data_IF_450027805629
#
_entry.id   IF_450027805629
#
_cell.length_a   1.000
_cell.length_b   1.000
_cell.length_c   1.000
_cell.angle_alpha   90.00
_cell.angle_beta   90.00
_cell.angle_gamma   90.00
#
_symmetry.space_group_name_H-M   'P 1'
#
loop_
_entity.id
_entity.type
_entity.pdbx_description
1 polymer ?
#
# COMPACT_ATOMS: atom_id res chain seq x y z
N UNK A 1 3.12 14.74 2.15
CA UNK A 1 2.26 15.49 2.81
C UNK A 1 2.52 15.43 4.19
N UNK A 2 2.22 16.46 5.15
CA UNK A 2 2.61 16.20 6.41
C UNK A 2 1.65 16.51 7.63
N UNK A 3 0.59 17.22 6.85
CA UNK A 3 -0.24 17.44 7.82
C UNK A 3 -0.96 16.98 8.58
N UNK A 4 -1.04 15.89 9.35
CA UNK A 4 -2.00 14.99 9.94
C UNK A 4 -1.10 13.76 10.40
N UNK A 5 0.31 13.90 10.34
CA UNK A 5 1.03 12.98 11.34
C UNK A 5 1.84 11.58 10.43
N UNK A 6 1.33 11.58 9.48
CA UNK A 6 1.81 10.59 8.05
C UNK A 6 3.17 11.03 7.00
N UNK A 7 4.12 10.56 7.23
CA UNK A 7 5.14 10.74 6.77
C UNK A 7 4.96 10.13 4.97
N UNK A 8 4.01 10.61 4.43
CA UNK A 8 4.38 9.92 2.61
C UNK A 8 5.19 10.89 2.01
N UNK A 9 5.55 9.97 1.40
CA UNK A 9 6.50 10.60 0.00
C UNK A 9 4.95 10.48 -1.31
N UNK A 10 4.73 11.47 -1.97
CA UNK A 10 3.85 11.16 -3.17
C UNK A 10 4.97 11.48 -4.20
N UNK A 11 4.66 10.77 -5.69
CA UNK A 11 4.92 10.91 -7.08
C UNK A 11 4.29 10.63 -7.91
N UNK A 12 4.26 11.52 -9.08
CA UNK A 12 3.52 11.52 -10.24
C UNK A 12 2.85 12.86 -10.18
N UNK A 13 2.10 12.94 -11.31
CA UNK A 13 1.40 14.09 -11.11
C UNK A 13 0.23 15.38 -9.96
N UNK A 14 0.09 14.40 -9.08
CA UNK A 14 -0.20 14.89 -8.06
C UNK A 14 0.78 14.77 -6.56
N UNK A 15 2.31 14.73 -7.21
CA UNK A 15 3.21 15.19 -6.00
C UNK A 15 4.44 14.84 -6.75
N UNK A 16 5.66 14.97 -6.31
CA UNK A 16 6.97 15.26 -6.93
C UNK A 16 7.07 14.25 -8.10
N UNK A 17 7.52 14.98 -9.12
CA UNK A 17 7.94 14.44 -10.72
C UNK A 17 8.60 12.87 -10.55
N UNK A 18 7.68 12.08 -11.09
CA UNK A 18 8.86 10.52 -11.13
C UNK A 18 9.92 10.09 -11.81
N UNK A 19 10.02 11.59 -12.91
CA UNK A 19 10.84 11.58 -13.90
C UNK A 19 10.41 10.94 -15.17
N UNK A 20 11.47 10.16 -15.62
CA UNK A 20 11.16 9.09 -16.60
C UNK A 20 10.02 7.84 -16.22
N UNK A 21 10.15 7.45 -14.93
CA UNK A 21 9.24 6.49 -14.49
C UNK A 21 7.31 7.29 -14.34
N UNK A 22 6.99 8.17 -14.90
CA UNK A 22 5.68 9.01 -14.39
C UNK A 22 4.86 8.43 -15.80
N UNK A 23 3.82 8.06 -15.01
CA UNK A 23 2.81 7.41 -15.80
C UNK A 23 2.13 6.21 -15.36
N UNK A 24 1.03 5.62 -16.26
CA UNK A 24 -0.23 4.91 -15.67
C UNK A 24 0.80 3.72 -16.49
N UNK A 25 1.08 3.77 -17.76
CA UNK A 25 1.80 2.98 -18.76
C UNK A 25 3.08 2.33 -17.92
N UNK A 26 3.75 2.75 -17.37
CA UNK A 26 4.78 2.47 -16.96
C UNK A 26 5.08 1.34 -15.71
N UNK A 27 3.71 1.11 -15.14
CA UNK A 27 3.65 0.78 -13.93
C UNK A 27 4.82 -0.90 -14.11
N UNK A 28 4.98 -1.47 -14.70
CA UNK A 28 5.71 -2.77 -14.87
C UNK A 28 7.28 -2.49 -14.97
N UNK A 29 7.38 -1.00 -15.30
CA UNK A 29 9.07 -0.64 -15.58
C UNK A 29 9.65 -0.63 -14.70
N UNK A 30 11.16 -1.13 -14.78
CA UNK A 30 11.93 -1.79 -13.48
C UNK A 30 12.01 0.18 -13.17
N UNK A 31 12.33 1.00 -13.58
CA UNK A 31 12.36 2.50 -12.50
C UNK A 31 11.26 2.52 -11.77
N UNK A 32 9.95 2.19 -12.32
CA UNK A 32 9.03 2.43 -10.54
C UNK A 32 9.19 0.96 -9.76
N UNK A 33 9.71 0.13 -10.08
CA UNK A 33 10.54 -0.97 -8.47
C UNK A 33 11.53 0.07 -7.89
N UNK A 34 12.44 0.57 -8.73
CA UNK A 34 13.76 0.98 -7.93
C UNK A 34 13.12 2.33 -7.54
N UNK A 35 11.48 2.86 -7.87
CA UNK A 35 11.66 4.09 -7.28
C UNK A 35 10.39 3.51 -6.19
N UNK A 36 9.84 2.39 -5.67
CA UNK A 36 9.23 2.14 -4.54
C UNK A 36 9.82 0.83 -3.42
N UNK A 37 10.83 0.62 -4.10
CA UNK A 37 12.12 -0.29 -3.55
C UNK A 37 12.42 0.36 -2.05
N UNK A 38 12.69 1.28 -1.58
CA UNK A 38 12.87 2.39 -0.29
C UNK A 38 11.59 2.11 0.63
N UNK A 39 10.71 1.86 0.14
CA UNK A 39 9.03 2.56 0.87
C UNK A 39 8.95 1.26 1.29
N UNK A 40 8.50 0.79 2.84
CA UNK A 40 7.47 0.20 3.64
C UNK A 40 5.96 -0.43 2.65
N UNK A 41 5.51 0.67 3.09
CA UNK A 41 4.08 0.66 2.58
C UNK A 41 3.86 1.27 1.55
N UNK A 42 2.46 0.76 0.48
CA UNK A 42 2.40 1.46 -0.42
C UNK A 42 0.81 1.85 -0.39
N UNK A 43 0.69 3.18 -0.69
CA UNK A 43 -1.05 3.84 -0.73
C UNK A 43 -1.35 3.41 -2.17
N UNK A 44 -1.94 1.92 -1.61
CA UNK A 44 -2.80 1.18 -3.08
C UNK A 44 -4.61 1.53 -3.40
N UNK A 45 -4.34 2.47 -3.06
CA UNK A 45 -5.67 3.88 -2.97
C UNK A 45 -6.16 4.11 -4.39
N UNK A 46 -7.67 2.96 -4.47
CA UNK A 46 -8.47 3.41 -6.09
C UNK A 46 -8.96 4.53 -6.01
N UNK A 47 -9.18 5.05 -7.68
CA UNK A 47 -9.87 6.07 -7.92
C UNK A 47 -11.01 6.33 -7.94
N UNK A 48 -12.12 5.23 -7.39
CA UNK A 48 -12.73 5.09 -6.94
C UNK A 48 -13.10 4.00 -5.54
N UNK A 49 -14.12 4.26 -4.73
CA UNK A 49 -14.50 3.01 -3.82
C UNK A 49 -15.73 2.29 -4.25
N UNK A 50 -15.37 1.19 -4.79
CA UNK A 50 -16.38 0.16 -5.50
C UNK A 50 -16.10 -1.01 -5.17
N UNK A 51 -17.39 -1.78 -4.94
CA UNK A 51 -17.17 -3.38 -4.80
C UNK A 51 -16.38 -3.75 -5.61
N UNK A 52 -15.31 -4.89 -5.56
CA UNK A 52 -14.47 -5.92 -6.39
C UNK A 52 -13.67 -4.49 -7.00
N UNK A 53 -13.60 -3.48 -6.87
CA UNK A 53 -12.44 -2.77 -7.80
C UNK A 53 -10.75 -2.34 -6.68
N UNK A 54 -10.46 -3.70 -7.60
CA UNK A 54 -9.01 -3.91 -7.12
C UNK A 54 -8.04 -4.02 -8.02
N UNK A 55 -7.04 -2.67 -8.23
CA UNK A 55 -6.66 -2.77 -9.79
C UNK A 55 -4.88 -3.52 -9.32
N UNK A 56 -4.08 -2.99 -10.28
CA UNK A 56 -2.56 -3.34 -10.31
C UNK A 56 -1.80 -2.60 -9.28
N UNK A 57 -3.02 -1.55 -8.75
CA UNK A 57 -1.76 -0.80 -7.45
C UNK A 57 -1.89 -1.53 -6.23
N UNK A 58 -2.74 -2.76 -6.09
CA UNK A 58 -2.43 -3.75 -5.13
C UNK A 58 -1.87 -4.83 -5.31
N UNK A 59 -2.16 -5.41 -6.52
CA UNK A 59 -1.67 -6.69 -6.62
C UNK A 59 -0.59 -6.76 -6.89
N UNK A 60 0.06 -5.37 -7.75
CA UNK A 60 1.42 -5.32 -7.59
C UNK A 60 2.68 -4.76 -6.29
N UNK A 61 1.61 -4.29 -5.32
CA UNK A 61 2.22 -3.94 -4.53
C UNK A 61 2.62 -5.40 -3.32
N UNK A 62 1.73 -6.54 -3.31
CA UNK A 62 1.89 -7.97 -2.85
C UNK A 62 2.71 -7.91 -3.46
N UNK A 63 2.95 -8.06 -5.17
CA UNK A 63 3.94 -9.12 -5.86
C UNK A 63 5.45 -8.72 -6.12
N UNK A 64 5.33 -7.13 -7.37
CA UNK A 64 7.14 -7.18 -7.55
C UNK A 64 7.38 -6.17 -6.44
N UNK A 65 6.60 -5.47 -6.35
CA UNK A 65 6.96 -4.52 -4.85
C UNK A 65 7.34 -4.41 -3.69
N UNK A 66 7.31 -5.69 -3.35
CA UNK A 66 7.44 -6.40 -2.00
C UNK A 66 6.94 -5.25 -0.74
N UNK A 67 5.89 -4.79 -1.14
CA UNK A 67 5.07 -3.73 -0.28
C UNK A 67 4.09 -4.34 0.53
N UNK A 68 3.72 -3.70 1.40
CA UNK A 68 2.68 -3.47 2.29
C UNK A 68 1.64 -2.63 1.72
N UNK A 69 0.24 -2.78 1.60
CA UNK A 69 -0.38 -2.70 0.72
C UNK A 69 -1.74 -1.61 1.69
N UNK A 70 -1.25 -0.45 1.47
CA UNK A 70 -2.84 0.22 2.23
C UNK A 70 -4.01 0.96 1.50
N UNK A 71 -5.29 0.17 1.63
CA UNK A 71 -6.23 0.40 1.13
C UNK A 71 -7.82 1.00 2.04
N UNK A 72 -8.54 1.19 0.76
CA UNK A 72 -9.48 2.71 1.46
C UNK A 72 -10.40 1.43 2.14
N UNK A 73 -10.75 0.11 1.88
CA UNK A 73 -11.65 -0.48 2.59
C UNK A 73 -11.59 -1.56 2.74
N UNK A 74 -11.48 -2.56 4.02
CA UNK A 74 -10.95 -3.79 3.97
C UNK A 74 -12.06 -5.01 3.26
N UNK A 75 -13.31 -4.68 3.33
CA UNK A 75 -14.16 -5.66 2.56
C UNK A 75 -13.94 -5.64 1.40
N UNK A 76 -13.22 -5.00 0.18
CA UNK A 76 -13.38 -4.80 -1.14
C UNK A 76 -12.26 -6.07 -1.56
N UNK A 77 -11.14 -5.68 -0.41
CA UNK A 77 -10.16 -6.89 -0.70
C UNK A 77 -10.59 -8.14 -0.20
N UNK A 78 -10.95 -8.44 1.24
CA UNK A 78 -11.44 -9.25 1.96
C UNK A 78 -12.45 -10.34 0.71
N UNK A 79 -13.52 -9.67 0.13
CA UNK A 79 -14.40 -10.23 -1.08
C UNK A 79 -13.40 -11.17 -2.09
N UNK A 80 -12.26 -10.79 -2.24
CA UNK A 80 -11.41 -11.34 -3.30
C UNK A 80 -10.62 -12.59 -2.82
N UNK A 81 -10.60 -12.55 -1.53
CA UNK A 81 -9.97 -14.19 -1.04
C UNK A 81 -8.81 -13.60 -0.33
N UNK A 82 -8.01 -12.58 -0.55
CA UNK A 82 -7.22 -11.69 -0.05
C UNK A 82 -6.89 -12.39 1.80
N UNK A 83 -5.94 -12.86 2.49
CA UNK A 83 -6.12 -12.93 3.93
C UNK A 83 -5.76 -11.64 4.52
N UNK A 84 -6.59 -11.24 5.55
CA UNK A 84 -6.31 -9.91 5.80
C UNK A 84 -4.97 -9.67 6.50
N UNK A 85 -4.20 -10.60 6.86
CA UNK A 85 -2.81 -10.56 6.92
C UNK A 85 -1.89 -9.23 6.02
N UNK A 86 -2.64 -9.55 4.68
CA UNK A 86 -1.77 -9.10 4.12
C UNK A 86 -1.63 -7.54 3.80
N UNK A 87 -1.90 -7.00 4.02
CA UNK A 87 -2.52 -5.45 3.84
C UNK A 87 -3.50 -4.70 5.36
N UNK A 88 -2.99 -3.53 5.58
CA UNK A 88 -3.56 -2.36 6.00
C UNK A 88 -5.08 -1.60 5.52
N UNK A 89 -6.05 -1.95 6.26
CA UNK A 89 -7.62 -0.95 5.74
C UNK A 89 -7.45 0.52 6.44
N UNK A 90 -8.08 1.28 5.72
CA UNK A 90 -8.11 3.01 6.50
C UNK A 90 -9.79 2.77 7.01
N UNK A 91 -10.39 1.94 6.81
CA UNK A 91 -11.72 1.66 7.58
C UNK A 91 -11.81 0.76 8.71
N UNK A 92 -10.29 0.40 8.53
CA UNK A 92 -10.17 -0.58 10.56
C UNK A 92 -10.35 0.40 11.42
N UNK A 93 -10.25 1.69 11.16
CA UNK A 93 -9.85 2.12 12.56
C UNK A 93 -11.27 3.93 12.07
N UNK A 94 -11.60 3.87 13.69
CA UNK A 94 -12.62 5.25 13.63
C UNK A 94 -12.05 6.73 13.60
N UNK A 95 -10.74 6.63 13.81
CA UNK A 95 -10.36 7.86 13.59
C UNK A 95 -8.75 7.77 12.42
N UNK A 96 -8.77 8.94 11.52
CA UNK A 96 -7.06 9.44 11.04
C UNK A 96 -6.29 9.34 12.50
N UNK A 97 -6.18 9.91 13.08
CA UNK A 97 -4.88 9.45 14.28
C UNK A 97 -4.61 8.34 14.65
N UNK A 98 -6.02 7.00 14.44
CA UNK A 98 -5.43 5.95 15.46
C UNK A 98 -4.82 4.99 14.26
N UNK A 99 -5.34 5.47 12.65
CA UNK A 99 -4.41 4.63 11.52
C UNK A 99 -3.23 4.93 11.28
N UNK A 100 -2.71 6.10 11.58
CA UNK A 100 -1.60 7.12 11.39
C UNK A 100 -0.77 5.79 12.75
N UNK A 101 -0.93 6.28 13.98
CA UNK A 101 -0.51 5.40 15.28
C UNK A 101 0.06 4.02 14.99
N UNK A 102 -1.05 3.44 13.83
CA UNK A 102 -0.87 2.02 13.82
C UNK A 102 0.61 1.80 12.90
N UNK A 103 0.12 2.36 11.55
CA UNK A 103 0.71 2.50 10.53
C UNK A 103 2.82 3.07 11.13
N UNK A 104 2.67 4.23 12.02
CA UNK A 104 3.91 4.07 12.38
C UNK A 104 4.02 3.15 14.06
N UNK A 105 3.37 2.21 14.06
CA UNK A 105 3.93 0.98 15.17
C UNK A 105 4.41 -0.22 14.49
N UNK A 106 3.80 -0.36 13.58
CA UNK A 106 4.00 -1.25 12.03
C UNK A 106 5.40 -0.89 11.94
N UNK A 107 5.55 0.30 11.22
CA UNK A 107 7.19 0.96 10.48
C UNK A 107 7.88 0.83 11.43
N UNK A 108 7.79 0.88 12.98
CA UNK A 108 9.11 0.40 13.76
C UNK A 108 9.22 -0.61 14.81
N UNK A 109 8.12 -1.70 14.44
CA UNK A 109 8.30 -3.28 15.04
C UNK A 109 7.93 -3.85 14.03
N UNK A 110 9.59 -4.79 14.08
CA UNK A 110 10.13 -5.15 13.14
C UNK A 110 9.64 -6.86 12.66
N UNK A 111 9.30 -7.20 13.63
CA UNK A 111 8.54 -8.50 13.88
C UNK A 111 7.04 -8.10 13.44
N UNK A 112 6.13 -7.01 13.49
CA UNK A 112 4.63 -7.32 13.43
C UNK A 112 4.83 -6.27 11.70
N UNK A 113 5.70 -5.95 11.23
CA UNK A 113 5.93 -5.12 10.08
C UNK A 113 6.04 -6.71 9.31
N UNK A 114 7.01 -7.93 9.77
CA UNK A 114 7.24 -9.19 8.87
C UNK A 114 6.39 -10.26 9.05
N UNK A 115 5.07 -9.91 10.09
CA UNK A 115 3.82 -10.66 9.97
C UNK A 115 2.38 -10.64 8.83
N UNK A 116 2.84 -8.98 8.23
CA UNK A 116 2.48 -8.68 6.81
C UNK A 116 3.00 -9.22 5.94
N UNK A 117 3.69 -10.08 5.86
CA UNK A 117 4.24 -10.95 4.69
C UNK A 117 4.53 -12.02 5.27
N UNK A 118 3.94 -13.04 6.22
CA UNK A 118 3.53 -14.84 6.19
C UNK A 118 3.38 -15.43 4.97
N UNK A 119 1.99 -14.95 4.89
CA UNK A 119 1.05 -14.97 3.47
C UNK A 119 2.02 -15.66 2.70
N UNK A 120 2.92 -14.83 2.17
CA UNK A 120 3.93 -15.86 0.95
C UNK A 120 4.31 -17.08 1.66
N UNK A 121 4.24 -17.16 2.69
CA UNK A 121 4.58 -18.98 2.69
C UNK A 121 3.50 -20.01 2.51
N UNK A 122 2.01 -19.65 2.37
CA UNK A 122 1.25 -20.17 2.03
C UNK A 122 0.46 -20.20 0.71
N UNK A 123 0.72 -18.92 0.24
CA UNK A 123 0.31 -18.37 -1.48
C UNK A 123 1.96 -18.07 -2.23
N UNK A 124 1.98 -18.19 -3.18
CA UNK A 124 2.57 -18.49 -4.64
C UNK A 124 2.20 -17.95 -5.63
#
# INVERSE_FOLDING_TARGET
MLEKGLQADVWGSCGRPAGACDGVLKQTEPCVLELIRPYKFYLAIENSNCKDYVTEKFWKSLDDRMTVPIVMRRQTVRDLGVPDSAYIAVDDFETLPEFIQYVTKVSNDKDLYLKYHEWRRDYK
#
